data_IF_217634010741
#
_entry.id   IF_217634010741
#
_cell.length_a   1.000
_cell.length_b   1.000
_cell.length_c   1.000
_cell.angle_alpha   90.00
_cell.angle_beta   90.00
_cell.angle_gamma   90.00
#
_symmetry.space_group_name_H-M   'P 1'
#
loop_
_entity.id
_entity.type
_entity.pdbx_description
1 polymer ?
#
# COMPACT_ATOMS: atom_id res chain seq x y z
N UNK A 1 9.27 -7.71 -1.84
CA UNK A 1 7.91 -7.73 -1.34
C UNK A 1 7.47 -9.11 -1.75
N UNK A 2 6.40 -9.45 -0.74
CA UNK A 2 5.33 -10.98 -0.57
C UNK A 2 4.02 -9.97 -0.65
N UNK A 3 3.16 -10.69 -1.38
CA UNK A 3 1.53 -10.29 -1.74
C UNK A 3 1.28 -10.47 -0.86
N UNK A 4 0.39 -9.51 0.57
CA UNK A 4 -0.59 -9.87 1.64
C UNK A 4 -1.75 -10.51 1.32
N UNK A 5 -1.91 -11.12 -0.01
CA UNK A 5 -3.35 -11.94 -0.21
C UNK A 5 -2.81 -12.99 -0.23
N UNK A 6 -2.02 -13.55 -1.06
CA UNK A 6 -1.45 -15.11 -1.61
C UNK A 6 -0.19 -15.33 -1.22
N UNK A 7 0.62 -14.66 -0.20
CA UNK A 7 2.28 -14.59 -0.26
C UNK A 7 2.99 -14.94 -1.05
N UNK A 8 2.84 -14.04 -2.42
CA UNK A 8 3.75 -14.77 -3.69
C UNK A 8 4.12 -13.60 -4.10
N UNK A 9 5.03 -13.92 -5.28
CA UNK A 9 6.18 -12.58 -5.50
C UNK A 9 5.34 -11.52 -5.76
N UNK A 10 5.87 -10.02 -5.73
CA UNK A 10 5.30 -8.75 -6.00
C UNK A 10 6.31 -8.68 -7.06
N UNK A 11 6.02 -8.07 -8.23
CA UNK A 11 7.08 -7.25 -9.20
C UNK A 11 6.65 -5.65 -9.40
N UNK A 12 7.69 -4.81 -9.51
CA UNK A 12 7.05 -3.67 -10.08
C UNK A 12 6.84 -3.29 -11.87
N UNK A 13 5.42 -2.98 -11.51
CA UNK A 13 4.20 -2.95 -12.72
C UNK A 13 4.00 -1.55 -13.33
N UNK A 14 3.11 -1.41 -14.13
CA UNK A 14 3.10 0.33 -14.32
C UNK A 14 1.36 0.16 -15.21
N UNK A 15 0.53 1.06 -14.67
CA UNK A 15 -0.65 1.12 -15.20
C UNK A 15 -1.10 1.79 -16.04
N UNK A 16 -2.06 1.75 -17.03
CA UNK A 16 -1.82 2.98 -17.65
C UNK A 16 -3.38 3.66 -18.03
N UNK A 17 -3.58 4.93 -17.68
CA UNK A 17 -4.98 5.57 -18.62
C UNK A 17 -5.23 4.46 -19.77
N UNK A 18 -7.14 4.41 -19.84
CA UNK A 18 -7.69 3.34 -20.32
C UNK A 18 -6.99 3.98 -22.23
N UNK A 19 -6.80 5.53 -22.53
CA UNK A 19 -6.55 5.92 -23.91
C UNK A 19 -4.98 5.55 -23.97
N UNK A 20 -4.08 5.32 -22.66
CA UNK A 20 -3.16 4.94 -22.84
C UNK A 20 -1.65 5.84 -22.90
N UNK A 21 -2.18 7.26 -23.60
CA UNK A 21 -1.51 8.53 -23.78
C UNK A 21 -0.79 9.31 -22.55
N UNK A 22 -0.68 9.54 -21.60
CA UNK A 22 -0.86 10.48 -20.66
C UNK A 22 -0.42 10.15 -19.71
N UNK A 23 -1.17 9.16 -18.77
CA UNK A 23 -0.67 8.86 -17.12
C UNK A 23 -0.54 7.39 -16.71
N UNK A 24 0.80 6.95 -16.20
CA UNK A 24 1.07 5.88 -16.04
C UNK A 24 1.27 6.14 -13.84
N UNK A 25 0.89 5.03 -13.42
CA UNK A 25 1.20 4.48 -12.46
C UNK A 25 2.09 3.73 -12.17
N UNK A 26 3.07 3.56 -11.14
CA UNK A 26 4.11 2.57 -10.67
C UNK A 26 3.48 1.93 -9.78
N UNK A 27 3.00 0.46 -9.98
CA UNK A 27 2.56 -0.05 -8.87
C UNK A 27 3.37 -1.31 -8.89
N UNK A 28 3.30 -2.60 -7.36
CA UNK A 28 3.53 -3.71 -7.20
C UNK A 28 2.47 -4.72 -7.91
N UNK A 29 2.63 -5.35 -8.62
CA UNK A 29 2.03 -6.53 -8.92
C UNK A 29 1.94 -7.73 -8.21
N UNK A 30 1.25 -8.59 -8.08
CA UNK A 30 1.66 -9.77 -7.85
C UNK A 30 1.07 -10.74 -9.11
N UNK A 31 2.39 -11.41 -9.08
CA UNK A 31 2.64 -12.78 -10.08
C UNK A 31 1.94 -13.97 -9.92
N UNK A 32 1.28 -14.50 -9.20
CA UNK A 32 0.55 -15.57 -8.61
C UNK A 32 -0.95 -15.11 -8.74
N UNK A 33 -1.60 -14.03 -7.98
CA UNK A 33 -2.96 -13.38 -8.14
C UNK A 33 -3.70 -12.56 -8.43
N UNK A 34 -2.83 -11.48 -9.12
CA UNK A 34 -2.65 -10.51 -9.93
C UNK A 34 -3.34 -9.35 -9.03
N UNK A 35 -3.26 -9.16 -7.60
CA UNK A 35 -3.29 -8.14 -6.61
C UNK A 35 -2.33 -6.94 -6.98
N UNK A 36 -2.66 -6.23 -6.76
CA UNK A 36 -1.94 -4.47 -7.10
C UNK A 36 -2.14 -3.70 -6.08
N UNK A 37 -0.74 -3.33 -6.17
CA UNK A 37 -0.49 -2.13 -4.71
C UNK A 37 -0.04 -1.07 -5.05
N UNK A 38 -0.39 0.52 -4.57
CA UNK A 38 0.25 1.38 -5.46
C UNK A 38 1.15 1.93 -3.87
N UNK A 39 2.15 1.94 -4.21
CA UNK A 39 3.48 2.19 -3.02
C UNK A 39 3.11 3.41 -1.76
N UNK A 40 2.85 4.12 -2.88
CA UNK A 40 2.02 6.11 -2.35
C UNK A 40 1.33 6.22 -1.64
N UNK A 41 -0.21 4.97 -1.56
CA UNK A 41 -1.01 4.80 -1.29
C UNK A 41 -0.55 4.24 0.21
N UNK A 42 0.08 3.18 -0.08
CA UNK A 42 0.16 2.22 1.30
C UNK A 42 1.00 3.24 2.61
N UNK A 43 2.07 4.25 1.51
CA UNK A 43 2.73 4.99 2.82
C UNK A 43 2.04 6.03 3.40
N UNK A 44 1.15 6.83 2.96
CA UNK A 44 0.00 7.84 2.93
C UNK A 44 -0.75 6.87 3.90
N UNK A 45 -1.37 5.43 3.86
CA UNK A 45 -2.26 5.14 4.62
C UNK A 45 -1.56 4.94 5.62
N UNK A 46 0.14 4.35 6.33
CA UNK A 46 0.74 3.87 7.25
C UNK A 46 0.83 5.20 7.98
N UNK A 47 0.87 6.57 6.98
CA UNK A 47 1.29 7.82 8.00
C UNK A 47 0.46 8.32 8.54
N UNK A 48 -1.27 8.30 8.26
CA UNK A 48 -2.26 8.06 8.66
C UNK A 48 -2.49 7.44 9.78
N UNK A 49 -2.70 5.79 9.75
CA UNK A 49 -2.55 5.23 10.83
C UNK A 49 -1.78 5.59 11.75
N UNK A 50 -0.43 5.70 12.13
CA UNK A 50 0.68 6.07 12.82
C UNK A 50 0.24 7.68 13.79
N UNK A 51 -0.61 8.51 12.84
CA UNK A 51 -0.96 9.67 13.61
C UNK A 51 -2.43 9.28 14.05
N UNK A 52 -3.16 8.60 14.00
CA UNK A 52 -4.74 8.32 14.67
C UNK A 52 -4.34 7.20 15.61
N UNK A 53 -3.19 6.97 16.12
CA UNK A 53 -2.46 6.08 17.26
C UNK A 53 -2.20 6.89 18.22
N UNK A 54 -1.54 7.95 17.24
CA UNK A 54 -1.31 8.74 18.65
C UNK A 54 -2.00 10.03 19.17
N UNK A 55 -3.69 10.02 18.52
CA UNK A 55 -4.93 10.59 18.96
C UNK A 55 -5.73 9.87 19.84
N UNK A 56 -5.16 8.61 20.15
CA UNK A 56 -5.68 8.22 20.93
C UNK A 56 -5.77 7.98 22.68
N UNK A 57 -6.29 8.98 23.34
CA UNK A 57 -6.21 9.07 24.68
C UNK A 57 -5.87 7.87 25.48
N UNK A 58 -6.40 6.63 25.03
CA UNK A 58 -6.74 5.35 25.48
C UNK A 58 -4.89 4.60 25.35
N UNK A 59 -3.92 4.96 24.41
CA UNK A 59 -2.82 4.75 23.73
C UNK A 59 -1.82 5.07 25.26
N UNK A 60 -1.90 5.81 25.23
CA UNK A 60 -0.71 6.64 26.33
C UNK A 60 -0.47 5.86 27.53
N UNK A 61 -1.58 5.13 28.28
CA UNK A 61 -1.81 4.85 29.76
C UNK A 61 -1.33 3.63 29.83
N UNK A 62 0.03 2.95 28.64
CA UNK A 62 0.57 1.36 28.80
C UNK A 62 2.01 1.26 29.05
N UNK A 63 2.53 2.57 29.46
CA UNK A 63 3.86 2.98 30.17
C UNK A 63 3.97 2.70 31.55
N UNK A 64 3.58 2.06 32.56
CA UNK A 64 3.76 1.60 33.86
C UNK A 64 3.96 0.63 34.05
#
# INVERSE_FOLDING_TARGET
>A
MKCRRCQGLMVKDKVYDPDGQFLHLDIWRCINCGETVDPTILQARKEKQAKEEQQDPLYTKKAG
#
